data_IF_391677963810
#
_entry.id   IF_391677963810
#
_cell.length_a   1.000
_cell.length_b   1.000
_cell.length_c   1.000
_cell.angle_alpha   90.00
_cell.angle_beta   90.00
_cell.angle_gamma   90.00
#
_symmetry.space_group_name_H-M   'P 1'
#
loop_
_entity.id
_entity.type
_entity.pdbx_description
1 polymer ?
#
# COMPACT_ATOMS: atom_id res chain seq x y z
N UNK A 1 25.57 17.35 25.35
CA UNK A 1 24.05 17.88 24.69
C UNK A 1 23.56 19.54 24.96
N UNK A 2 23.55 19.71 26.47
CA UNK A 2 22.58 20.70 27.05
C UNK A 2 23.56 21.87 26.41
N UNK A 3 24.32 22.00 25.64
CA UNK A 3 25.19 23.19 24.97
C UNK A 3 24.55 23.30 23.56
N UNK A 4 24.19 22.52 22.66
CA UNK A 4 23.70 22.64 21.14
C UNK A 4 22.74 23.76 21.48
N UNK A 5 22.36 24.43 20.52
CA UNK A 5 20.91 25.21 20.08
C UNK A 5 20.07 23.97 19.47
N UNK A 6 18.32 24.41 19.85
CA UNK A 6 17.42 23.99 19.85
C UNK A 6 17.45 23.25 17.80
N UNK A 7 17.94 23.85 17.20
CA UNK A 7 17.92 23.65 16.02
C UNK A 7 18.63 22.08 15.85
N UNK A 8 20.09 22.23 16.52
CA UNK A 8 20.74 21.04 16.20
C UNK A 8 20.21 20.15 16.75
N UNK A 9 19.54 19.77 17.99
CA UNK A 9 18.61 19.16 18.41
C UNK A 9 17.77 18.10 17.78
N UNK A 10 16.98 18.91 17.09
CA UNK A 10 15.84 19.03 16.06
C UNK A 10 16.39 17.79 14.87
N UNK A 11 17.53 18.01 14.26
CA UNK A 11 18.61 17.81 13.49
C UNK A 11 19.01 16.68 13.82
N UNK A 12 19.26 17.03 15.07
CA UNK A 12 20.00 15.14 15.37
C UNK A 12 18.61 14.24 15.33
N UNK A 13 17.44 14.34 16.18
CA UNK A 13 16.20 14.01 16.37
C UNK A 13 15.82 13.58 15.26
N UNK A 14 15.80 14.31 13.78
CA UNK A 14 15.40 13.69 12.77
C UNK A 14 16.17 12.50 12.44
N UNK A 15 16.92 12.43 12.30
CA UNK A 15 18.17 10.81 12.19
C UNK A 15 17.77 9.44 12.99
N UNK A 16 16.81 9.81 14.17
CA UNK A 16 16.69 8.76 14.88
C UNK A 16 15.30 7.57 14.53
N UNK A 17 15.04 6.97 14.87
CA UNK A 17 13.67 6.23 15.30
C UNK A 17 13.00 6.49 15.89
N UNK A 18 11.45 6.79 15.46
CA UNK A 18 10.61 7.60 16.42
C UNK A 18 10.73 6.73 17.47
N UNK A 19 11.10 5.87 18.14
CA UNK A 19 10.71 4.93 19.46
C UNK A 19 11.91 5.55 20.34
N UNK A 20 13.37 5.49 19.54
CA UNK A 20 14.22 6.63 20.31
C UNK A 20 14.25 8.09 20.65
N UNK A 21 13.36 8.71 19.54
CA UNK A 21 12.90 10.19 19.74
C UNK A 21 12.01 9.97 21.61
N UNK A 22 11.15 9.05 21.30
CA UNK A 22 10.22 9.14 22.80
C UNK A 22 11.26 8.80 23.94
N UNK A 23 12.23 7.51 23.72
CA UNK A 23 13.09 7.52 24.78
C UNK A 23 13.88 8.94 24.96
N UNK A 24 14.65 9.66 24.57
CA UNK A 24 15.34 10.72 24.48
C UNK A 24 14.32 11.70 24.95
N UNK A 25 12.80 12.78 24.78
CA UNK A 25 12.03 12.83 25.55
C UNK A 25 12.35 12.25 27.32
N UNK A 26 12.89 11.40 27.76
CA UNK A 26 12.82 10.81 29.36
C UNK A 26 13.94 11.50 29.51
N UNK A 27 15.16 12.02 29.11
CA UNK A 27 16.24 12.43 29.23
C UNK A 27 16.75 13.91 29.94
N UNK A 28 16.01 14.31 29.52
CA UNK A 28 15.93 16.65 29.82
C UNK A 28 14.74 16.70 29.22
N UNK A 29 15.02 17.89 30.09
CA UNK A 29 13.69 19.07 29.94
C UNK A 29 13.95 19.81 28.18
N UNK A 30 15.10 20.11 27.93
CA UNK A 30 15.63 20.65 26.70
C UNK A 30 15.45 19.79 25.30
N UNK A 31 15.54 18.25 25.55
CA UNK A 31 15.88 17.38 24.83
C UNK A 31 14.15 17.16 24.82
N UNK A 32 13.24 16.78 25.74
CA UNK A 32 11.83 16.95 25.93
C UNK A 32 10.87 17.72 24.71
N UNK A 33 11.36 19.30 25.30
CA UNK A 33 10.98 20.17 24.34
C UNK A 33 11.17 20.37 22.68
N UNK A 34 12.31 19.35 22.48
CA UNK A 34 12.95 19.20 20.94
C UNK A 34 12.17 18.44 20.31
N UNK A 35 11.92 17.05 21.12
CA UNK A 35 10.41 15.95 20.36
C UNK A 35 9.28 16.74 20.93
N UNK A 36 8.81 17.88 20.93
CA UNK A 36 7.45 18.26 20.65
C UNK A 36 7.42 19.32 19.34
N UNK A 37 8.75 19.51 18.68
CA UNK A 37 8.62 20.11 17.42
C UNK A 37 7.90 19.51 16.26
N UNK A 38 7.12 20.05 15.82
CA UNK A 38 6.10 19.07 14.61
C UNK A 38 7.63 18.73 13.69
N UNK A 39 8.01 19.17 13.32
CA UNK A 39 9.04 18.79 12.14
C UNK A 39 10.29 17.57 12.31
N UNK A 40 10.19 17.55 13.69
CA UNK A 40 10.65 16.11 14.08
C UNK A 40 10.38 14.83 13.64
N UNK A 41 8.80 15.05 14.14
CA UNK A 41 7.71 13.98 13.34
C UNK A 41 7.68 13.87 12.16
N UNK A 42 7.60 15.21 11.43
CA UNK A 42 7.40 15.11 9.75
C UNK A 42 8.70 14.59 9.56
N UNK A 43 9.88 14.78 9.60
CA UNK A 43 11.13 13.85 9.49
C UNK A 43 10.99 12.37 9.56
N UNK A 44 10.64 12.11 10.87
CA UNK A 44 10.34 10.87 11.20
C UNK A 44 9.21 10.22 10.66
N UNK A 45 8.28 10.73 10.26
CA UNK A 45 6.98 10.07 9.51
C UNK A 45 7.23 9.79 8.14
N UNK A 46 7.95 10.61 7.57
CA UNK A 46 8.43 10.86 5.94
C UNK A 46 9.51 9.26 6.24
N UNK A 47 10.53 9.09 7.02
CA UNK A 47 11.00 7.97 6.70
C UNK A 47 10.51 6.55 7.34
N UNK A 48 9.62 6.66 7.74
CA UNK A 48 8.73 5.40 8.43
C UNK A 48 8.23 4.99 7.03
N UNK A 49 7.66 6.27 5.89
CA UNK A 49 6.62 5.45 4.68
C UNK A 49 8.11 4.92 3.89
N UNK A 50 9.05 5.65 3.88
CA UNK A 50 9.99 4.73 3.36
C UNK A 50 10.77 3.55 3.21
N UNK A 51 11.13 3.33 4.50
CA UNK A 51 11.42 2.39 4.91
C UNK A 51 10.33 0.92 5.45
N UNK A 52 9.22 1.33 5.35
CA UNK A 52 7.78 0.73 5.39
C UNK A 52 7.16 0.15 3.92
N UNK A 53 7.83 1.28 2.86
CA UNK A 53 7.06 1.17 1.61
C UNK A 53 5.23 2.06 1.72
N UNK A 54 4.65 2.72 2.96
CA UNK A 54 3.93 3.51 3.06
C UNK A 54 3.46 4.16 1.99
N UNK A 55 2.17 4.15 1.69
CA UNK A 55 1.62 5.15 0.77
C UNK A 55 1.70 6.81 1.03
N UNK A 56 2.45 7.88 1.47
CA UNK A 56 2.53 8.43 2.01
C UNK A 56 1.77 9.57 1.93
N UNK A 57 0.91 9.90 0.29
CA UNK A 57 -0.15 10.70 0.57
C UNK A 57 -1.81 10.38 1.75
N UNK A 58 -1.60 8.74 2.04
CA UNK A 58 -2.54 8.09 3.16
C UNK A 58 -2.12 9.19 4.17
N UNK A 59 -1.33 10.33 4.64
CA UNK A 59 -1.15 11.22 5.72
C UNK A 59 -1.14 12.05 5.46
N UNK A 60 -2.21 13.14 5.54
CA UNK A 60 -2.45 14.28 5.35
C UNK A 60 -1.52 15.44 6.32
N UNK A 61 -0.01 15.13 5.84
CA UNK A 61 0.98 15.47 7.05
C UNK A 61 0.72 17.19 7.01
N UNK A 62 0.13 18.09 6.38
CA UNK A 62 0.03 19.84 6.33
C UNK A 62 -1.15 19.67 7.57
N UNK A 63 -2.39 18.55 7.57
CA UNK A 63 -3.80 19.20 8.53
C UNK A 63 -3.46 18.05 9.80
N UNK A 64 -2.24 16.98 10.00
CA UNK A 64 -2.26 16.32 11.09
C UNK A 64 -1.58 17.10 12.39
N UNK A 65 -2.08 17.18 13.61
CA UNK A 65 -1.34 17.93 14.78
C UNK A 65 -0.19 16.68 14.76
N UNK A 66 0.75 17.69 15.78
CA UNK A 66 2.06 16.89 15.89
C UNK A 66 1.88 15.46 16.88
N UNK A 67 0.52 15.14 17.76
CA UNK A 67 0.43 14.18 18.31
C UNK A 67 0.14 12.79 17.08
N UNK A 68 -0.63 13.17 16.09
CA UNK A 68 -1.02 12.61 14.87
C UNK A 68 0.16 12.29 14.19
N UNK A 69 0.91 12.92 13.96
CA UNK A 69 2.25 12.61 13.22
C UNK A 69 3.28 11.75 14.03
N UNK A 70 3.22 12.11 15.53
CA UNK A 70 3.83 11.03 16.10
C UNK A 70 3.08 9.61 16.42
N UNK A 71 1.68 9.75 16.59
CA UNK A 71 1.26 8.20 16.39
C UNK A 71 1.20 7.63 15.23
N UNK A 72 1.57 7.88 13.85
CA UNK A 72 1.40 7.91 12.72
C UNK A 72 2.95 7.00 13.15
N UNK A 73 3.98 7.93 12.92
CA UNK A 73 5.33 7.26 12.66
C UNK A 73 5.70 6.62 13.60
N UNK A 74 4.76 6.06 14.73
CA UNK A 74 5.09 5.13 15.83
C UNK A 74 4.15 3.77 15.40
N UNK A 75 3.37 3.83 14.26
CA UNK A 75 2.62 2.99 14.00
C UNK A 75 2.76 1.48 13.66
N UNK A 76 4.39 1.30 13.09
CA UNK A 76 4.62 0.18 11.94
C UNK A 76 5.01 -0.77 13.84
N UNK A 77 5.79 0.06 14.89
CA UNK A 77 6.08 -0.58 15.96
C UNK A 77 5.11 -1.18 16.78
N UNK A 78 3.93 -0.18 16.88
CA UNK A 78 2.71 -0.77 17.81
C UNK A 78 2.21 -2.01 17.15
N UNK A 79 2.33 -2.09 15.79
CA UNK A 79 1.33 -2.78 14.82
C UNK A 79 2.35 -4.39 15.89
N UNK A 80 4.20 -4.39 15.69
CA UNK A 80 4.10 -5.17 15.86
C UNK A 80 4.43 -5.35 16.87
N UNK A 81 4.06 -4.72 17.64
CA UNK A 81 4.23 -4.85 19.31
C UNK A 81 2.70 -5.88 19.96
N UNK A 82 1.49 -5.41 18.65
CA UNK A 82 0.35 -5.53 19.10
C UNK A 82 0.06 -7.70 18.57
N UNK A 83 1.19 -7.64 17.22
CA UNK A 83 1.38 -8.80 16.61
C UNK A 83 2.48 -9.90 17.74
N UNK A 84 2.97 -9.68 17.75
CA UNK A 84 4.18 -9.86 18.95
C UNK A 84 3.46 -11.05 20.31
N UNK A 85 2.59 -9.81 21.26
CA UNK A 85 1.39 -10.07 21.93
C UNK A 85 0.39 -11.14 21.43
N UNK A 86 -0.45 -10.90 20.46
CA UNK A 86 -0.97 -11.71 20.18
C UNK A 86 -0.57 -13.07 19.54
N UNK A 87 0.64 -13.19 19.49
CA UNK A 87 1.21 -14.85 19.16
C UNK A 87 1.24 -15.78 20.14
N UNK A 88 0.77 -15.13 21.47
CA UNK A 88 0.42 -15.98 22.79
C UNK A 88 -1.16 -16.23 22.72
N UNK A 89 -1.76 -15.10 21.83
CA UNK A 89 -3.46 -15.75 21.95
C UNK A 89 -3.58 -16.07 20.49
N UNK A 90 -5.13 -16.54 20.55
CA UNK A 90 -5.34 -17.49 18.95
C UNK A 90 -6.49 -16.14 18.45
N UNK A 91 -6.15 -14.97 18.77
CA UNK A 91 -7.00 -14.14 17.74
C UNK A 91 -6.53 -12.70 18.37
N UNK A 92 -6.13 -12.20 17.44
CA UNK A 92 -5.99 -10.42 17.69
C UNK A 92 -7.58 -9.49 17.53
N UNK A 93 -7.73 -9.07 18.50
CA UNK A 93 -9.43 -8.95 18.11
C UNK A 93 -9.25 -7.24 17.33
N UNK A 94 -10.35 -6.95 16.43
CA UNK A 94 -10.59 -5.69 15.95
C UNK A 94 -10.48 -4.65 16.69
N UNK A 95 -9.91 -3.37 16.60
CA UNK A 95 -10.34 -2.23 17.59
C UNK A 95 -11.82 -2.15 17.45
N UNK A 96 -12.12 -2.25 15.93
CA UNK A 96 -13.44 -1.51 15.75
C UNK A 96 -13.98 -2.20 14.79
N UNK A 97 -14.88 -2.81 14.39
CA UNK A 97 -16.00 -3.10 13.61
C UNK A 97 -16.85 -2.19 12.67
N UNK A 98 -16.65 -2.22 11.37
CA UNK A 98 -17.45 -1.62 10.48
C UNK A 98 -17.86 -2.27 9.79
N UNK A 99 -19.35 -2.22 9.33
CA UNK A 99 -20.18 -3.04 8.58
C UNK A 99 -19.51 -2.15 7.18
N UNK A 100 -19.37 -3.11 6.29
CA UNK A 100 -18.99 -2.18 4.91
C UNK A 100 -20.24 -2.73 3.64
N UNK A 101 -20.85 -1.92 3.15
CA UNK A 101 -21.79 -2.62 1.91
C UNK A 101 -20.87 -1.74 0.65
N UNK A 102 -20.29 -2.75 0.24
CA UNK A 102 -20.00 -2.25 -1.31
C UNK A 102 -21.23 -2.41 -2.29
N UNK A 103 -21.76 -1.52 -2.98
CA UNK A 103 -22.75 -1.82 -4.16
C UNK A 103 -22.30 -2.99 -4.97
N UNK A 104 -22.15 -4.13 -4.79
CA UNK A 104 -21.75 -5.18 -5.74
C UNK A 104 -23.38 -5.90 -6.18
N UNK A 105 -22.80 -6.28 -7.21
CA UNK A 105 -24.10 -7.06 -7.88
C UNK A 105 -24.62 -8.36 -7.33
N UNK A 106 -26.03 -8.42 -7.08
CA UNK A 106 -26.83 -9.84 -6.13
C UNK A 106 -25.75 -11.07 -6.94
N UNK A 107 -25.07 -11.02 -7.88
CA UNK A 107 -24.31 -12.14 -8.54
C UNK A 107 -22.92 -12.62 -8.38
N UNK A 108 -22.30 -11.96 -7.23
CA UNK A 108 -21.08 -12.09 -7.24
C UNK A 108 -20.35 -13.03 -6.28
N UNK A 109 -19.88 -14.13 -6.54
CA UNK A 109 -19.11 -14.83 -6.19
C UNK A 109 -17.83 -14.92 -5.66
N UNK A 110 -17.13 -13.50 -6.50
CA UNK A 110 -16.09 -13.29 -5.64
C UNK A 110 -15.49 -11.83 -6.09
N UNK A 111 -15.17 -11.56 -4.41
CA UNK A 111 -14.51 -9.93 -4.13
C UNK A 111 -13.11 -10.03 -4.13
N UNK A 112 -12.37 -9.13 -4.54
CA UNK A 112 -11.13 -8.91 -4.14
C UNK A 112 -11.12 -7.62 -3.32
N UNK A 113 -10.18 -7.90 -2.40
CA UNK A 113 -9.90 -6.79 -1.13
C UNK A 113 -8.62 -6.30 -1.06
N UNK A 114 -8.11 -5.39 -1.56
CA UNK A 114 -6.88 -4.43 -1.28
C UNK A 114 -6.59 -3.35 -0.55
N UNK A 115 -5.61 -3.50 0.50
CA UNK A 115 -5.57 -2.41 1.46
C UNK A 115 -4.32 -1.31 0.70
N UNK A 116 -4.36 0.03 0.84
CA UNK A 116 -2.97 0.14 0.43
C UNK A 116 -2.08 0.39 1.48
N UNK A 117 -1.00 0.75 1.58
CA UNK A 117 0.22 0.55 2.30
C UNK A 117 -0.32 1.96 2.77
N UNK A 118 -0.33 1.74 4.63
CA UNK A 118 -0.71 3.16 5.09
C UNK A 118 -2.47 3.45 5.44
N UNK A 119 -2.85 2.15 4.86
CA UNK A 119 -4.26 1.90 5.61
C UNK A 119 -4.90 3.09 5.06
N UNK A 120 -5.02 4.08 4.77
CA UNK A 120 -6.05 4.77 4.61
C UNK A 120 -6.89 4.05 3.32
N UNK A 121 -6.75 3.73 2.00
CA UNK A 121 -7.33 3.49 1.00
C UNK A 121 -7.61 2.07 0.99
N UNK A 122 -8.56 1.50 -0.01
CA UNK A 122 -9.05 0.20 -0.30
C UNK A 122 -9.16 0.50 -1.03
N UNK A 123 -9.06 -0.93 -2.22
CA UNK A 123 -9.06 -1.35 -3.40
C UNK A 123 -10.19 -2.15 -3.50
N UNK A 124 -11.56 -2.40 -4.08
CA UNK A 124 -12.46 -3.69 -4.41
C UNK A 124 -12.41 -4.14 -5.71
N UNK A 125 -11.98 -5.10 -5.92
CA UNK A 125 -12.67 -5.96 -7.45
C UNK A 125 -13.44 -6.59 -7.58
N UNK A 126 -14.70 -6.35 -8.65
CA UNK A 126 -15.78 -7.79 -8.70
C UNK A 126 -16.03 -7.74 -10.11
N UNK A 127 -16.71 -9.04 -10.02
CA UNK A 127 -17.04 -9.37 -11.86
C UNK A 127 -18.40 -8.24 -12.06
N UNK A 128 -17.92 -7.39 -12.95
CA UNK A 128 -19.37 -6.54 -13.42
C UNK A 128 -19.60 -5.69 -12.89
N UNK A 129 -18.58 -5.21 -12.13
CA UNK A 129 -18.44 -3.55 -11.06
C UNK A 129 -17.11 -3.21 -12.16
N UNK A 130 -16.21 -4.32 -11.78
CA UNK A 130 -14.63 -3.85 -11.71
C UNK A 130 -14.06 -3.45 -10.62
N UNK A 131 -12.82 -2.15 -10.91
CA UNK A 131 -12.55 -1.43 -9.72
C UNK A 131 -12.83 -0.52 -9.27
N UNK A 132 -12.92 -0.39 -7.87
CA UNK A 132 -12.97 0.81 -6.83
C UNK A 132 -12.09 1.24 -5.73
N UNK A 133 -12.06 2.31 -6.10
CA UNK A 133 -10.88 3.11 -4.72
C UNK A 133 -11.77 3.51 -3.67
N UNK A 134 -11.49 3.42 -2.28
CA UNK A 134 -12.54 4.02 -1.68
C UNK A 134 -11.57 4.82 0.01
N UNK A 135 -11.92 5.79 -0.09
CA UNK A 135 -11.09 6.45 1.14
C UNK A 135 -11.96 6.14 2.52
N UNK A 136 -11.11 5.17 4.02
CA UNK A 136 -11.31 4.57 4.68
C UNK A 136 -11.32 5.71 5.53
N UNK A 137 -10.83 7.34 5.56
CA UNK A 137 -10.44 8.35 6.20
C UNK A 137 -8.81 7.97 7.14
N UNK A 138 -8.80 9.26 7.96
CA UNK A 138 -7.24 9.12 8.32
C UNK A 138 -7.44 8.82 9.94
N UNK A 139 -8.85 8.21 10.62
CA UNK A 139 -8.89 8.37 11.74
C UNK A 139 -9.82 6.79 12.26
N UNK A 140 -9.65 6.20 12.97
CA UNK A 140 -10.45 5.01 13.27
C UNK A 140 -11.99 5.34 13.34
N UNK A 141 -12.20 6.35 13.97
CA UNK A 141 -13.77 7.14 14.22
C UNK A 141 -14.27 7.23 13.16
N UNK A 142 -13.71 7.52 11.79
CA UNK A 142 -13.99 8.01 10.34
C UNK A 142 -15.44 6.86 9.71
N UNK A 143 -16.32 7.36 9.11
CA UNK A 143 -17.52 6.93 8.75
C UNK A 143 -17.15 5.83 8.07
N UNK A 144 -17.49 5.00 7.32
CA UNK A 144 -16.86 4.22 6.12
C UNK A 144 -17.96 4.90 5.32
N UNK A 145 -17.13 5.42 3.89
CA UNK A 145 -17.70 5.82 2.78
C UNK A 145 -18.63 4.93 2.06
N UNK A 146 -20.14 5.45 1.93
CA UNK A 146 -21.18 4.68 1.16
C UNK A 146 -20.84 4.83 -0.36
N UNK A 147 -19.61 5.50 -1.11
CA UNK A 147 -19.38 5.57 -2.42
C UNK A 147 -17.74 5.73 -2.56
N UNK A 148 -17.51 4.40 -3.82
CA UNK A 148 -16.25 4.74 -4.09
C UNK A 148 -15.97 6.12 -4.60
N UNK A 149 -14.27 6.76 -4.56
CA UNK A 149 -14.10 8.30 -4.95
C UNK A 149 -13.70 8.30 -6.35
N UNK A 150 -13.65 6.48 -6.82
CA UNK A 150 -13.14 6.39 -8.29
C UNK A 150 -13.69 4.94 -8.18
N UNK A 151 -14.50 4.31 -9.69
CA UNK A 151 -14.83 3.13 -10.20
C UNK A 151 -14.25 3.13 -11.84
N UNK A 152 -13.37 2.32 -11.79
CA UNK A 152 -13.44 1.41 -13.52
C UNK A 152 -13.89 0.27 -13.93
N UNK A 153 -14.56 0.16 -14.62
CA UNK A 153 -15.29 -1.10 -15.29
C UNK A 153 -14.80 -1.93 -16.12
N UNK A 154 -14.70 -2.77 -15.96
CA UNK A 154 -13.15 -3.98 -16.51
C UNK A 154 -14.07 -5.00 -15.85
N UNK A 155 -13.67 -6.06 -16.97
CA UNK A 155 -14.65 -7.52 -17.01
C UNK A 155 -13.58 -8.18 -16.49
N UNK A 156 -13.96 -9.44 -15.86
CA UNK A 156 -13.77 -10.59 -14.88
C UNK A 156 -12.16 -10.64 -14.00
N UNK A 157 -12.50 -9.41 -13.42
CA UNK A 157 -11.09 -9.18 -12.83
C UNK A 157 -10.82 -9.46 -11.51
N UNK A 158 -9.48 -9.83 -11.24
CA UNK A 158 -9.03 -9.81 -9.83
C UNK A 158 -8.32 -9.00 -9.48
N UNK A 159 -7.93 -8.46 -8.61
CA UNK A 159 -6.65 -7.49 -8.12
C UNK A 159 -5.51 -8.01 -7.66
N UNK A 160 -4.02 -8.00 -8.44
CA UNK A 160 -2.68 -8.61 -8.23
C UNK A 160 -2.00 -7.80 -7.46
N UNK A 161 -1.51 -6.55 -7.33
CA UNK A 161 -0.57 -6.06 -6.64
C UNK A 161 -0.74 -4.07 -7.34
N UNK A 162 -0.44 -3.50 -6.02
CA UNK A 162 -0.17 -2.20 -6.35
C UNK A 162 1.21 -1.73 -5.78
N UNK A 163 1.44 -0.75 -6.42
CA UNK A 163 2.90 0.06 -6.55
C UNK A 163 2.51 1.58 -6.54
N UNK A 164 3.21 2.44 -5.62
CA UNK A 164 3.43 3.98 -5.35
C UNK A 164 3.70 4.45 -6.75
N UNK A 165 3.40 4.93 -7.44
CA UNK A 165 4.02 6.28 -8.83
C UNK A 165 5.41 6.63 -8.79
N UNK A 166 6.07 6.97 -9.52
CA UNK A 166 7.26 7.48 -9.50
C UNK A 166 7.61 8.94 -8.57
N UNK A 167 6.31 9.68 -8.39
CA UNK A 167 6.30 10.84 -7.73
C UNK A 167 5.47 10.48 -6.41
N UNK A 168 5.58 9.43 -6.34
CA UNK A 168 4.54 8.73 -4.79
C UNK A 168 3.45 9.43 -4.48
N UNK A 169 2.74 9.96 -5.43
CA UNK A 169 1.16 10.31 -4.98
C UNK A 169 0.14 9.60 -5.31
N UNK A 170 1.26 9.03 -6.41
CA UNK A 170 -0.18 8.01 -6.90
C UNK A 170 -0.49 6.60 -7.06
N UNK A 171 -1.07 5.57 -7.29
CA UNK A 171 -0.96 4.43 -7.19
C UNK A 171 -0.88 3.65 -8.77
N UNK A 172 -0.27 2.55 -9.12
CA UNK A 172 -0.26 1.55 -9.58
C UNK A 172 -1.36 0.48 -9.42
N UNK A 173 -1.96 0.46 -10.27
CA UNK A 173 -3.30 -1.02 -9.53
C UNK A 173 -2.94 -1.84 -11.03
N UNK A 174 -2.56 -2.99 -10.76
CA UNK A 174 -2.57 -4.11 -11.28
C UNK A 174 -3.90 -4.95 -11.13
N UNK A 175 -4.41 -5.40 -12.53
CA UNK A 175 -5.35 -6.35 -12.75
C UNK A 175 -5.40 -7.43 -13.77
N UNK A 176 -6.13 -8.54 -13.14
CA UNK A 176 -5.87 -9.19 -14.18
C UNK A 176 -7.34 -10.27 -14.55
N UNK A 177 -7.62 -10.56 -15.68
CA UNK A 177 -8.55 -11.79 -15.67
C UNK A 177 -8.06 -13.08 -16.62
N UNK A 178 -8.81 -14.11 -16.42
CA UNK A 178 -7.84 -14.98 -17.05
C UNK A 178 -9.17 -15.55 -18.27
N UNK A 179 -8.67 -15.78 -19.71
CA UNK A 179 -9.74 -16.21 -20.64
C UNK A 179 -10.15 -17.87 -20.65
N UNK A 180 -10.38 -18.11 -21.58
CA UNK A 180 -11.26 -19.69 -21.33
C UNK A 180 -9.71 -20.84 -22.24
N UNK A 181 -8.93 -20.03 -22.69
CA UNK A 181 -8.12 -20.32 -23.37
C UNK A 181 -6.81 -20.39 -22.28
N UNK A 182 -6.79 -20.09 -21.11
CA UNK A 182 -6.12 -20.12 -19.78
C UNK A 182 -4.35 -18.62 -20.17
N UNK A 183 -5.14 -18.32 -21.29
CA UNK A 183 -4.26 -16.62 -20.91
C UNK A 183 -4.67 -15.97 -19.94
N UNK A 184 -3.75 -15.43 -19.17
CA UNK A 184 -3.62 -14.16 -18.58
C UNK A 184 -3.19 -12.64 -19.05
N UNK A 185 -4.54 -11.77 -19.02
CA UNK A 185 -4.59 -10.43 -19.11
C UNK A 185 -4.07 -9.47 -18.21
N UNK A 186 -3.29 -8.69 -18.31
CA UNK A 186 -2.51 -8.25 -17.20
C UNK A 186 -3.27 -6.32 -17.69
N UNK A 187 -3.43 -5.70 -16.85
CA UNK A 187 -3.87 -4.69 -17.42
C UNK A 187 -3.26 -3.90 -16.26
N UNK A 188 -2.71 -2.58 -16.13
CA UNK A 188 -2.22 -1.87 -15.46
C UNK A 188 -2.53 -0.33 -15.01
N UNK A 189 -3.91 0.42 -14.05
CA UNK A 189 -3.92 1.47 -13.92
C UNK A 189 -3.49 2.46 -12.62
N UNK A 190 -3.69 3.43 -13.48
CA UNK A 190 -2.85 4.84 -12.57
C UNK A 190 -3.92 5.46 -12.23
N UNK A 191 -3.99 5.73 -10.81
CA UNK A 191 -4.90 6.76 -10.24
C UNK A 191 -4.11 7.17 -9.12
N UNK A 192 -4.86 8.40 -9.37
CA UNK A 192 -4.41 9.58 -7.99
C UNK A 192 -5.38 9.88 -6.70
N UNK A 193 -5.06 9.40 -5.89
CA UNK A 193 -6.45 9.86 -5.12
C UNK A 193 -6.34 10.99 -4.38
N UNK A 194 -5.35 11.58 -3.84
CA UNK A 194 -5.36 13.15 -3.50
C UNK A 194 -6.13 14.26 -4.70
N UNK A 195 -6.10 13.62 -5.80
CA UNK A 195 -6.97 14.58 -7.26
C UNK A 195 -8.44 14.82 -6.58
N UNK A 196 -8.74 15.99 -7.36
CA UNK A 196 -9.97 16.82 -7.21
C UNK A 196 -10.99 15.76 -7.77
N UNK A 197 -10.39 14.78 -8.89
CA UNK A 197 -11.32 13.97 -9.30
C UNK A 197 -10.79 12.77 -9.96
N UNK A 198 -10.11 11.80 -8.31
CA UNK A 198 -9.52 10.57 -8.69
C UNK A 198 -10.11 10.21 -9.97
N UNK A 199 -9.33 9.50 -10.91
CA UNK A 199 -9.95 8.31 -11.70
C UNK A 199 -8.94 7.66 -12.49
N UNK A 200 -9.15 6.07 -12.76
CA UNK A 200 -8.98 4.92 -13.34
C UNK A 200 -7.91 5.77 -14.56
N UNK A 201 -6.95 5.80 -14.83
CA UNK A 201 -6.21 5.90 -15.99
C UNK A 201 -5.15 4.59 -16.52
N UNK A 202 -5.63 4.14 -17.96
CA UNK A 202 -5.27 3.01 -18.49
C UNK A 202 -3.37 3.10 -18.45
N UNK A 203 -3.02 2.38 -18.25
CA UNK A 203 -1.27 2.84 -18.80
C UNK A 203 -0.36 1.48 -20.04
N UNK A 204 -1.02 0.71 -19.36
CA UNK A 204 -0.96 -0.77 -20.70
C UNK A 204 -1.76 -1.64 -20.02
N UNK A 205 -1.11 -3.22 -21.10
CA UNK A 205 -1.54 -4.20 -20.99
C UNK A 205 -0.87 -5.05 -21.29
N UNK A 206 -0.63 -6.22 -21.03
CA UNK A 206 0.34 -7.30 -21.12
C UNK A 206 -0.46 -8.73 -21.32
N UNK A 207 -0.38 -9.17 -22.73
CA UNK A 207 -1.16 -10.72 -22.41
C UNK A 207 0.32 -11.86 -22.31
N UNK A 208 -0.16 -13.11 -20.96
CA UNK A 208 0.60 -13.29 -20.83
C UNK A 208 -0.06 -15.06 -21.57
N UNK A 209 0.84 -15.76 -22.19
CA UNK A 209 0.29 -17.50 -22.97
C UNK A 209 -0.39 -18.14 -21.80
N UNK A 210 -0.19 -18.08 -20.75
CA UNK A 210 -0.52 -18.80 -19.39
C UNK A 210 -0.86 -18.33 -18.49
N UNK A 211 -1.10 -18.98 -17.41
CA UNK A 211 -1.76 -18.80 -16.01
C UNK A 211 -0.85 -17.95 -15.04
N UNK A 212 -0.49 -16.60 -14.83
CA UNK A 212 0.38 -16.25 -13.72
C UNK A 212 0.34 -16.35 -12.46
N UNK A 213 1.60 -17.21 -11.98
CA UNK A 213 1.89 -17.76 -10.63
C UNK A 213 2.13 -16.99 -9.75
N UNK A 214 3.43 -16.33 -9.91
CA UNK A 214 3.98 -15.38 -9.10
C UNK A 214 4.24 -13.86 -9.81
N UNK A 215 4.21 -12.83 -9.38
CA UNK A 215 4.65 -11.89 -9.80
C UNK A 215 4.95 -11.05 -8.60
N UNK A 216 6.02 -9.66 -9.29
CA UNK A 216 5.82 -8.69 -8.30
C UNK A 216 5.88 -7.52 -9.13
N UNK A 217 5.35 -6.05 -9.23
CA UNK A 217 5.23 -4.26 -9.20
C UNK A 217 5.68 -3.30 -8.62
N UNK A 218 7.15 -3.12 -9.34
CA UNK A 218 7.99 -2.42 -8.63
C UNK A 218 7.80 -0.89 -9.39
N UNK A 219 7.41 0.15 -9.22
CA UNK A 219 6.76 1.16 -10.02
C UNK A 219 6.32 0.61 -10.99
N UNK A 220 6.80 1.34 -12.55
CA UNK A 220 6.42 0.94 -14.11
C UNK A 220 7.23 -0.39 -14.00
N UNK A 221 7.73 -0.77 -13.74
CA UNK A 221 8.58 -2.39 -13.66
C UNK A 221 7.60 -3.44 -13.73
N UNK A 222 7.20 -4.41 -14.08
CA UNK A 222 6.14 -5.71 -13.54
C UNK A 222 7.28 -6.74 -14.09
N UNK A 223 6.85 -7.81 -13.11
CA UNK A 223 7.75 -9.09 -13.21
C UNK A 223 6.75 -10.30 -12.90
N UNK A 224 6.50 -10.94 -14.10
CA UNK A 224 5.64 -12.61 -13.75
C UNK A 224 6.75 -13.54 -14.14
N UNK A 225 6.42 -14.43 -13.71
CA UNK A 225 6.15 -16.24 -13.97
C UNK A 225 5.05 -16.71 -13.99
N UNK A 226 4.80 -17.11 -15.42
CA UNK A 226 3.93 -17.69 -15.69
C UNK A 226 3.70 -19.47 -15.64
N UNK A 227 2.86 -20.41 -15.37
CA UNK A 227 2.59 -22.06 -15.62
C UNK A 227 3.27 -22.78 -16.14
N UNK A 228 3.79 -21.91 -17.79
CA UNK A 228 4.96 -22.47 -18.52
C UNK A 228 5.96 -22.05 -18.40
N UNK A 229 6.24 -21.45 -16.94
CA UNK A 229 8.05 -21.65 -16.44
C UNK A 229 8.41 -20.43 -17.53
N UNK A 230 7.54 -19.27 -18.44
CA UNK A 230 8.07 -18.04 -18.69
C UNK A 230 8.70 -17.37 -17.84
N UNK A 231 9.68 -16.59 -17.56
CA UNK A 231 9.63 -15.66 -17.00
C UNK A 231 9.43 -14.04 -17.77
N UNK A 232 8.69 -13.09 -17.68
CA UNK A 232 8.25 -12.01 -18.40
C UNK A 232 8.82 -10.60 -17.19
N UNK A 233 9.47 -9.72 -18.43
CA UNK A 233 9.47 -8.32 -17.75
C UNK A 233 8.69 -7.70 -18.63
N UNK A 234 8.00 -6.89 -17.69
CA UNK A 234 7.32 -6.05 -18.40
C UNK A 234 7.36 -4.00 -17.95
N UNK A 235 8.17 -3.80 -18.87
CA UNK A 235 8.05 -2.29 -18.81
C UNK A 235 6.79 -1.23 -19.16
N UNK A 236 6.13 -0.78 -18.60
CA UNK A 236 4.82 -0.23 -18.48
C UNK A 236 5.02 1.12 -18.55
N UNK A 237 5.41 1.42 -18.91
CA UNK A 237 6.40 2.74 -19.61
C UNK A 237 6.20 3.17 -20.67
N UNK A 238 6.53 2.09 -21.34
CA UNK A 238 6.59 2.26 -22.78
C UNK A 238 5.91 0.87 -23.41
N UNK A 239 5.35 0.45 -22.57
CA UNK A 239 4.24 -0.95 -22.78
C UNK A 239 5.11 -1.96 -23.38
N UNK A 240 6.37 -2.38 -23.59
CA UNK A 240 7.31 -3.51 -23.93
C UNK A 240 7.55 -4.49 -22.96
N UNK A 241 7.36 -5.53 -23.21
CA UNK A 241 8.15 -6.47 -22.76
C UNK A 241 8.92 -7.86 -23.15
N UNK A 242 9.70 -8.74 -22.54
CA UNK A 242 10.67 -9.19 -23.11
C UNK A 242 10.18 -10.92 -22.11
N UNK A 243 9.82 -11.71 -22.83
CA UNK A 243 10.02 -13.35 -21.99
C UNK A 243 11.11 -14.14 -22.66
N UNK A 244 11.30 -14.86 -21.40
CA UNK A 244 12.19 -15.79 -21.75
C UNK A 244 11.78 -17.03 -21.11
N UNK A 245 12.32 -18.29 -21.06
CA UNK A 245 12.18 -19.85 -20.66
C UNK A 245 13.15 -19.31 -18.59
N UNK A 246 12.64 -19.46 -17.80
CA UNK A 246 13.11 -19.51 -16.62
C UNK A 246 14.19 -20.65 -16.61
N UNK A 247 15.51 -19.96 -15.74
CA UNK A 247 16.72 -21.02 -15.71
C UNK A 247 16.33 -21.98 -14.67
N UNK A 248 15.24 -22.60 -14.37
CA UNK A 248 15.40 -22.95 -13.22
C UNK A 248 14.31 -23.88 -13.38
N UNK A 249 13.98 -25.38 -12.73
CA UNK A 249 12.96 -26.08 -13.31
C UNK A 249 12.03 -25.92 -11.65
N UNK A 250 10.88 -25.58 -12.14
CA UNK A 250 9.63 -25.36 -10.94
C UNK A 250 9.08 -26.59 -10.45
N UNK A 251 10.18 -27.80 -10.06
CA UNK A 251 9.39 -28.92 -9.08
C UNK A 251 9.02 -28.23 -7.83
N UNK A 252 9.79 -27.42 -7.26
CA UNK A 252 8.92 -26.55 -5.85
C UNK A 252 7.55 -26.14 -5.78
N UNK A 253 7.31 -25.56 -6.42
CA UNK A 253 6.17 -24.51 -6.28
C UNK A 253 4.93 -24.78 -6.57
N UNK A 254 5.03 -26.32 -7.19
CA UNK A 254 2.99 -27.11 -7.61
C UNK A 254 3.42 -27.49 -6.41
N UNK A 255 3.94 -27.49 -5.51
CA UNK A 255 3.25 -28.24 -3.84
C UNK A 255 2.31 -26.76 -3.35
N UNK A 256 2.26 -25.77 -3.59
CA UNK A 256 1.87 -24.61 -2.82
C UNK A 256 1.10 -24.02 -3.50
N UNK A 257 0.54 -24.46 -4.24
CA UNK A 257 -0.85 -24.18 -5.47
C UNK A 257 -1.95 -25.22 -5.20
#
# INVERSE_FOLDING_TARGET
MHLLPLELHILVQSFLEPRDIISLRMTSKLLYLSTQQRTVWLTALHRVCEDHALFEPSFPTKNMSTKELEYAALSPARVSARMKKGLNETKIAPWKDQPFRALLSENLNRVTLRVIPGGRYLLTGSIGVGVSLWDLGTNPTSEMPKVPMATTIVRNIGLIDTSPTSDGLGILVTTYFVDDGFSTHIIVYEIYPSAAQPQFCRKGELNLNGMNMIHSLTGYHFVSLDQNCMLTFWDIKYNKSFTWDAPFEIEEVRNYF
#
